data_IF_353977652053
#
_entry.id   IF_353977652053
#
_cell.length_a   1.000
_cell.length_b   1.000
_cell.length_c   1.000
_cell.angle_alpha   90.00
_cell.angle_beta   90.00
_cell.angle_gamma   90.00
#
_symmetry.space_group_name_H-M   'P 1'
#
loop_
_entity.id
_entity.type
_entity.pdbx_description
1 polymer ?
#
# COMPACT_ATOMS: atom_id res chain seq x y z
N UNK A 1 -36.20 7.75 27.71
CA UNK A 1 -35.83 7.76 28.85
C UNK A 1 -34.65 7.86 28.69
N UNK A 2 -33.71 8.92 28.79
CA UNK A 2 -32.82 9.25 28.64
C UNK A 2 -31.26 7.90 29.53
N UNK A 3 -31.21 6.98 28.75
CA UNK A 3 -30.06 6.10 29.65
C UNK A 3 -29.02 6.85 30.82
N UNK A 4 -28.83 5.98 31.18
CA UNK A 4 -27.70 6.66 32.38
C UNK A 4 -26.43 6.33 31.42
N UNK A 5 -24.99 7.80 31.66
CA UNK A 5 -24.00 6.94 30.85
C UNK A 5 -23.34 5.85 31.43
N UNK A 6 -22.70 5.03 30.96
CA UNK A 6 -22.05 3.96 31.24
C UNK A 6 -20.34 4.52 31.94
N UNK A 7 -20.19 3.63 32.97
CA UNK A 7 -18.51 3.33 33.40
C UNK A 7 -17.44 2.94 31.71
N UNK A 8 -17.19 3.39 31.78
CA UNK A 8 -15.77 3.54 30.74
C UNK A 8 -14.74 2.54 31.23
N UNK A 9 -15.08 1.81 32.34
CA UNK A 9 -13.66 0.53 32.69
C UNK A 9 -14.87 -0.50 32.66
N UNK A 10 -16.03 -0.67 33.38
CA UNK A 10 -16.55 -1.82 33.18
C UNK A 10 -17.89 -2.30 32.91
N UNK A 11 -18.56 -0.94 32.18
CA UNK A 11 -20.28 -1.09 31.65
C UNK A 11 -21.39 -0.75 32.09
N UNK A 12 -20.95 -0.93 33.12
CA UNK A 12 -22.74 -0.36 34.52
C UNK A 12 -22.80 0.99 34.28
N UNK A 13 -24.10 1.23 34.45
CA UNK A 13 -24.55 2.56 34.93
C UNK A 13 -24.14 3.59 36.05
N UNK A 14 -23.52 4.91 35.42
CA UNK A 14 -23.06 5.81 36.49
C UNK A 14 -24.29 7.16 35.96
N UNK A 15 -24.37 7.61 37.53
CA UNK A 15 -25.25 8.59 37.47
C UNK A 15 -24.55 10.30 36.51
N UNK A 16 -25.51 11.05 35.64
CA UNK A 16 -24.82 12.03 35.16
C UNK A 16 -24.11 13.28 35.67
N UNK A 17 -22.86 13.22 35.50
CA UNK A 17 -22.18 13.85 36.34
C UNK A 17 -21.56 13.50 37.23
N UNK A 18 -21.73 12.01 38.33
CA UNK A 18 -20.90 11.99 38.88
C UNK A 18 -19.23 11.93 38.98
N UNK A 19 -18.87 12.46 39.60
CA UNK A 19 -17.25 12.12 39.67
C UNK A 19 -17.05 11.77 40.90
N UNK A 20 -15.56 10.68 41.30
CA UNK A 20 -14.73 9.99 41.98
C UNK A 20 -14.82 9.01 41.05
N UNK A 21 -14.49 7.70 41.77
CA UNK A 21 -14.54 6.37 41.68
C UNK A 21 -15.85 5.44 41.29
N UNK A 22 -16.09 5.02 40.59
CA UNK A 22 -16.79 3.85 40.01
C UNK A 22 -17.15 3.29 41.01
N UNK A 23 -18.63 3.29 41.44
CA UNK A 23 -19.52 2.70 42.60
C UNK A 23 -19.24 0.70 42.50
N UNK A 24 -19.25 0.29 40.94
CA UNK A 24 -18.94 -1.04 40.73
C UNK A 24 -17.79 -1.56 40.58
N UNK A 25 -16.93 -0.53 40.13
CA UNK A 25 -15.36 -1.13 39.63
C UNK A 25 -14.35 -0.35 40.49
N UNK A 26 -14.54 0.47 41.52
CA UNK A 26 -13.39 1.40 42.02
C UNK A 26 -13.16 2.20 41.38
N UNK A 27 -12.76 2.03 39.90
CA UNK A 27 -12.28 3.11 39.25
C UNK A 27 -12.31 4.41 38.90
N UNK A 28 -10.97 5.56 39.08
CA UNK A 28 -11.38 6.63 38.95
C UNK A 28 -12.19 7.35 37.47
N UNK A 29 -13.08 8.13 37.52
CA UNK A 29 -13.79 8.75 36.45
C UNK A 29 -13.04 10.00 36.44
N UNK A 30 -12.73 10.09 37.06
CA UNK A 30 -11.77 12.08 37.05
C UNK A 30 -10.73 11.65 35.65
N UNK A 31 -10.67 13.15 35.06
CA UNK A 31 -9.67 12.62 33.52
C UNK A 31 -8.29 12.68 33.79
N UNK A 32 -7.91 11.50 33.26
CA UNK A 32 -6.41 11.44 33.44
C UNK A 32 -5.52 10.82 31.90
N UNK A 33 -6.11 11.58 30.61
CA UNK A 33 -5.90 11.08 29.58
C UNK A 33 -4.86 12.51 29.58
N UNK A 34 -3.42 12.07 28.26
CA UNK A 34 -3.07 12.92 28.43
C UNK A 34 -3.60 14.32 27.90
N UNK A 35 -2.57 15.53 27.75
CA UNK A 35 -3.41 17.42 27.25
C UNK A 35 -3.43 16.99 25.77
N UNK A 36 -4.24 17.16 25.01
CA UNK A 36 -4.83 17.52 23.87
C UNK A 36 -5.75 16.08 23.69
N UNK A 37 -5.37 15.32 24.44
CA UNK A 37 -6.46 14.37 24.15
C UNK A 37 -7.48 14.46 24.61
N UNK A 38 -8.99 13.91 23.74
CA UNK A 38 -10.31 14.01 24.60
C UNK A 38 -10.80 13.93 26.42
N UNK A 39 -10.94 14.37 26.70
CA UNK A 39 -11.47 14.17 28.01
C UNK A 39 -12.23 12.58 28.16
N UNK A 40 -11.84 12.11 29.62
CA UNK A 40 -12.93 10.80 29.87
C UNK A 40 -14.03 11.40 29.94
N UNK A 41 -14.70 10.26 29.54
CA UNK A 41 -16.50 10.98 29.78
C UNK A 41 -17.04 11.31 28.17
N UNK A 42 -16.20 12.06 27.36
CA UNK A 42 -16.44 13.11 26.54
C UNK A 42 -17.50 12.06 25.40
N UNK A 43 -18.37 12.55 25.18
CA UNK A 43 -19.32 12.05 24.26
C UNK A 43 -19.37 12.12 22.52
N UNK A 44 -19.71 11.24 21.66
CA UNK A 44 -19.35 11.54 20.76
C UNK A 44 -20.33 10.92 19.84
N UNK A 45 -21.01 11.54 19.01
CA UNK A 45 -22.26 10.91 17.98
C UNK A 45 -23.30 10.86 18.60
N UNK A 46 -23.50 11.12 20.02
CA UNK A 46 -25.05 10.95 20.74
C UNK A 46 -24.70 9.29 21.49
N UNK A 47 -23.97 8.81 21.27
CA UNK A 47 -24.17 7.03 21.89
C UNK A 47 -22.65 6.79 21.93
N UNK A 48 -21.46 7.34 21.69
CA UNK A 48 -20.18 6.58 22.32
C UNK A 48 -19.51 7.69 23.33
N UNK A 49 -19.20 6.97 24.41
CA UNK A 49 -18.47 7.30 25.02
C UNK A 49 -16.93 7.02 25.35
N UNK A 50 -16.13 8.23 25.86
CA UNK A 50 -14.58 7.85 25.03
C UNK A 50 -14.27 7.66 26.78
N UNK A 51 -13.29 7.02 26.58
CA UNK A 51 -12.81 6.61 27.98
C UNK A 51 -10.96 6.45 28.02
N UNK A 52 -10.66 5.78 28.58
CA UNK A 52 -9.06 5.94 28.35
C UNK A 52 -8.01 6.03 27.37
N UNK A 53 -7.33 7.11 26.78
CA UNK A 53 -6.19 7.19 26.08
C UNK A 53 -5.37 5.80 26.09
N UNK A 54 -5.28 5.30 24.85
CA UNK A 54 -4.77 4.10 24.54
C UNK A 54 -3.30 4.15 24.03
N UNK A 55 -3.08 4.79 22.27
CA UNK A 55 -1.80 4.73 22.34
C UNK A 55 -2.33 6.15 20.98
N UNK A 56 -0.96 6.51 20.51
CA UNK A 56 -1.01 7.56 19.25
C UNK A 56 -0.32 6.73 18.51
N UNK A 57 -0.85 7.21 17.02
CA UNK A 57 0.10 6.99 15.72
C UNK A 57 0.19 8.38 15.06
N UNK A 58 0.69 7.99 13.49
CA UNK A 58 1.06 9.48 12.90
C UNK A 58 -0.41 10.02 12.44
N UNK A 59 -1.69 9.03 12.22
CA UNK A 59 -2.06 9.39 11.48
C UNK A 59 -3.41 10.30 12.90
N UNK A 60 -3.21 10.11 14.51
CA UNK A 60 -4.29 10.16 15.50
C UNK A 60 -4.07 9.06 16.61
N UNK A 61 -4.86 9.54 17.48
CA UNK A 61 -5.12 9.31 19.00
C UNK A 61 -6.22 8.23 18.96
N UNK A 62 -5.76 7.04 19.58
CA UNK A 62 -6.04 5.95 20.27
C UNK A 62 -7.46 5.55 21.34
N UNK A 63 -8.47 6.13 21.80
CA UNK A 63 -9.24 5.31 23.23
C UNK A 63 -9.74 4.35 23.20
N UNK A 64 -9.97 3.17 24.39
CA UNK A 64 -10.60 2.96 24.66
C UNK A 64 -12.30 3.33 24.97
N UNK A 65 -13.26 2.69 24.28
CA UNK A 65 -14.53 3.90 24.45
C UNK A 65 -15.68 3.00 24.53
N UNK A 66 -16.77 3.33 24.60
CA UNK A 66 -18.07 2.59 25.13
C UNK A 66 -19.05 2.92 24.00
N UNK A 67 -19.61 1.84 23.35
CA UNK A 67 -20.61 2.22 22.81
C UNK A 67 -21.98 1.85 23.83
N UNK A 68 -22.84 2.73 24.08
CA UNK A 68 -23.78 3.02 25.22
C UNK A 68 -25.16 1.90 24.73
N UNK A 69 -25.61 2.37 23.48
CA UNK A 69 -26.97 1.17 22.61
C UNK A 69 -26.72 -0.14 23.06
N UNK A 70 -25.63 -0.88 22.68
CA UNK A 70 -24.86 -2.30 22.44
C UNK A 70 -24.73 -2.35 24.23
N UNK A 71 -24.00 -1.58 24.54
CA UNK A 71 -23.20 -1.74 26.25
C UNK A 71 -22.43 -2.54 25.94
N UNK A 72 -21.24 -2.27 25.16
CA UNK A 72 -19.90 -2.44 24.56
C UNK A 72 -18.70 -1.89 24.68
N UNK A 73 -17.76 -2.60 24.59
CA UNK A 73 -16.27 -1.68 24.49
C UNK A 73 -16.03 -1.58 23.16
N UNK A 74 -15.75 -0.11 22.62
CA UNK A 74 -15.38 -0.38 21.21
C UNK A 74 -13.61 0.16 21.17
N UNK A 75 -12.98 0.59 20.31
CA UNK A 75 -11.90 1.31 20.15
C UNK A 75 -11.85 2.39 19.44
N UNK A 76 -11.68 3.84 19.57
CA UNK A 76 -12.23 4.53 19.07
C UNK A 76 -10.84 5.70 18.79
N UNK A 77 -10.80 5.68 16.98
CA UNK A 77 -9.47 6.37 16.61
C UNK A 77 -9.90 7.47 16.14
N UNK A 78 -8.85 8.49 16.89
CA UNK A 78 -8.98 9.76 16.14
C UNK A 78 -7.94 10.56 15.12
N UNK A 79 -8.41 11.14 13.74
CA UNK A 79 -7.53 11.81 13.46
C UNK A 79 -6.79 13.05 14.05
N UNK A 80 -5.77 12.80 15.01
CA UNK A 80 -5.11 14.22 15.23
C UNK A 80 -3.67 14.17 14.73
N UNK A 81 -3.18 14.54 13.53
CA UNK A 81 -1.43 14.55 12.98
C UNK A 81 -0.76 15.53 13.71
N UNK A 82 -0.43 15.18 15.11
CA UNK A 82 0.76 16.05 15.41
C UNK A 82 1.31 16.98 14.76
N UNK A 83 1.96 16.13 13.72
CA UNK A 83 2.91 17.10 12.53
C UNK A 83 1.79 18.07 11.93
N UNK A 84 0.70 18.42 11.82
CA UNK A 84 -0.43 19.16 11.10
C UNK A 84 -1.10 20.32 12.11
N UNK A 85 -1.36 19.80 13.35
CA UNK A 85 -2.31 20.15 14.67
C UNK A 85 -1.25 20.75 15.44
N UNK A 86 -2.34 21.94 16.26
CA UNK A 86 -2.27 23.26 17.66
C UNK A 86 -2.41 22.24 18.75
N UNK A 87 -3.36 21.21 18.42
CA UNK A 87 -4.24 20.89 19.71
C UNK A 87 -5.54 21.09 19.45
N UNK A 88 -6.36 21.60 20.59
CA UNK A 88 -7.67 22.06 20.13
C UNK A 88 -8.16 23.48 20.14
N UNK A 89 -9.00 23.75 20.46
CA UNK A 89 -9.53 25.31 20.57
C UNK A 89 -10.67 25.23 22.33
N UNK A 90 -10.61 25.86 22.87
CA UNK A 90 -11.72 25.95 23.71
C UNK A 90 -12.87 25.17 23.58
N UNK A 91 -13.87 25.15 22.47
CA UNK A 91 -14.83 24.62 21.84
C UNK A 91 -14.50 23.08 21.79
N UNK A 92 -13.38 22.90 21.98
CA UNK A 92 -12.99 21.31 21.72
C UNK A 92 -12.62 20.98 20.07
N UNK A 93 -12.45 21.89 19.50
CA UNK A 93 -12.16 21.91 17.90
C UNK A 93 -10.84 21.50 17.85
N UNK A 94 -10.22 20.73 16.54
CA UNK A 94 -8.85 20.43 16.26
C UNK A 94 -8.74 21.50 15.73
N UNK A 95 -7.39 22.63 15.74
CA UNK A 95 -6.69 23.17 15.31
C UNK A 95 -5.76 23.10 14.33
N UNK A 96 -5.75 23.11 13.04
CA UNK A 96 -4.44 23.00 12.21
C UNK A 96 -3.46 23.98 12.71
N UNK A 97 -2.20 23.65 12.65
CA UNK A 97 -0.97 24.53 11.99
C UNK A 97 -1.00 25.93 11.08
N UNK A 98 -0.83 26.84 11.47
CA UNK A 98 -1.18 27.87 10.72
C UNK A 98 -0.32 27.53 9.15
N UNK A 99 -0.48 27.70 7.93
CA UNK A 99 -0.03 27.43 6.82
C UNK A 99 -0.43 25.74 6.62
N UNK A 100 -0.44 25.27 7.67
CA UNK A 100 -1.37 23.54 6.94
C UNK A 100 -2.75 23.33 7.05
N UNK A 101 -3.07 23.92 7.07
CA UNK A 101 -4.72 24.07 7.11
C UNK A 101 -5.43 23.07 5.89
N UNK A 102 -4.65 23.34 4.49
CA UNK A 102 -5.30 22.63 3.13
C UNK A 102 -4.62 21.28 3.49
N UNK A 103 -3.51 21.14 3.70
CA UNK A 103 -3.08 19.60 3.93
C UNK A 103 -3.74 19.16 5.14
N UNK A 104 -4.56 19.51 6.16
CA UNK A 104 -4.71 18.69 7.12
C UNK A 104 -6.42 18.49 6.65
N UNK A 105 -6.62 19.45 6.18
CA UNK A 105 -8.34 19.31 5.64
C UNK A 105 -8.08 17.82 4.73
N UNK A 106 -6.74 17.56 3.66
CA UNK A 106 -7.36 16.69 2.42
C UNK A 106 -6.27 15.41 3.49
N UNK A 107 -5.73 15.40 3.78
CA UNK A 107 -5.23 14.42 4.87
C UNK A 107 -6.25 13.81 5.91
N UNK A 108 -6.92 15.20 6.27
CA UNK A 108 -8.58 14.05 6.89
C UNK A 108 -9.57 13.48 6.46
N UNK A 109 -8.96 14.23 5.23
CA UNK A 109 -10.79 13.24 3.59
C UNK A 109 -9.73 12.17 3.71
N UNK A 110 -8.51 11.66 3.46
CA UNK A 110 -8.03 10.34 3.23
C UNK A 110 -8.25 9.54 4.39
N UNK A 111 -8.35 9.88 5.66
CA UNK A 111 -8.52 9.49 6.49
C UNK A 111 -9.92 8.73 7.05
N UNK A 112 -11.10 9.99 6.39
CA UNK A 112 -12.33 9.33 6.22
C UNK A 112 -12.76 8.68 5.30
N UNK A 113 -12.06 8.68 4.26
CA UNK A 113 -12.58 7.78 2.85
C UNK A 113 -12.15 6.62 2.99
N UNK A 114 -10.81 6.25 3.85
CA UNK A 114 -10.41 4.73 3.88
C UNK A 114 -11.24 4.06 5.02
N UNK A 115 -11.82 4.84 6.44
CA UNK A 115 -12.46 4.03 7.40
C UNK A 115 -13.56 4.09 6.56
N UNK A 116 -14.55 5.04 5.77
CA UNK A 116 -15.89 5.11 5.12
C UNK A 116 -15.64 3.40 4.41
N UNK A 117 -14.73 3.22 3.83
CA UNK A 117 -14.62 1.82 2.58
C UNK A 117 -14.26 0.87 3.64
N UNK A 118 -13.84 1.05 4.83
CA UNK A 118 -13.50 0.04 5.63
C UNK A 118 -14.87 -0.68 5.95
N UNK A 119 -15.91 0.47 6.57
CA UNK A 119 -16.97 0.13 7.24
C UNK A 119 -18.03 -0.83 6.05
N UNK A 120 -18.26 0.10 4.57
CA UNK A 120 -18.52 -0.74 3.87
C UNK A 120 -18.12 -2.18 3.18
N UNK A 121 -17.08 -2.34 3.70
CA UNK A 121 -16.48 -3.89 4.00
C UNK A 121 -16.65 -4.70 4.82
N UNK A 122 -16.99 -3.97 5.85
CA UNK A 122 -17.10 -5.45 6.78
C UNK A 122 -18.65 -5.23 7.40
N UNK A 123 -18.67 -6.13 8.35
CA UNK A 123 -18.16 -7.11 8.53
C UNK A 123 -17.46 -8.02 7.63
N UNK A 124 -16.68 -8.54 7.57
CA UNK A 124 -15.85 -9.58 6.84
C UNK A 124 -14.77 -10.57 7.57
N UNK A 125 -14.76 -11.80 7.23
CA UNK A 125 -13.76 -13.15 7.68
C UNK A 125 -12.39 -12.60 7.64
N UNK A 126 -11.54 -12.53 9.03
CA UNK A 126 -10.20 -12.06 8.83
C UNK A 126 -10.05 -10.56 9.03
N UNK A 127 -11.01 -9.74 8.96
CA UNK A 127 -10.64 -8.14 9.09
C UNK A 127 -11.68 -7.85 10.41
N UNK A 128 -10.95 -6.88 11.41
CA UNK A 128 -11.63 -6.24 12.36
C UNK A 128 -12.67 -5.19 11.71
N UNK A 129 -13.56 -5.18 12.48
CA UNK A 129 -14.90 -4.59 12.18
C UNK A 129 -14.79 -2.97 12.34
N UNK A 130 -15.35 -2.33 11.35
CA UNK A 130 -15.38 -0.80 11.89
C UNK A 130 -17.21 -0.39 11.73
N UNK A 131 -17.31 -0.17 12.92
CA UNK A 131 -18.88 0.35 13.31
C UNK A 131 -19.52 1.02 12.97
N UNK A 132 -18.28 2.35 13.18
CA UNK A 132 -19.15 4.10 12.46
C UNK A 132 -17.93 4.76 12.40
N UNK A 133 -18.28 5.53 10.96
CA UNK A 133 -17.40 6.76 11.00
C UNK A 133 -18.12 7.98 11.36
N UNK A 134 -17.40 8.89 12.34
CA UNK A 134 -18.43 10.75 12.38
C UNK A 134 -16.99 11.64 12.19
N UNK A 135 -17.89 12.77 11.84
CA UNK A 135 -17.36 13.99 11.82
C UNK A 135 -17.77 15.16 12.56
N UNK A 136 -16.91 15.38 13.72
CA UNK A 136 -17.36 16.07 15.03
C UNK A 136 -15.44 16.65 15.27
N UNK A 137 -15.82 17.80 16.11
CA UNK A 137 -14.31 18.92 16.27
C UNK A 137 -13.55 18.96 15.44
N UNK A 138 -14.36 19.48 14.41
CA UNK A 138 -13.11 19.57 13.60
C UNK A 138 -12.11 18.61 12.89
N UNK A 139 -12.78 17.04 13.22
CA UNK A 139 -11.89 16.22 12.86
C UNK A 139 -12.77 14.82 12.13
N UNK A 140 -12.50 13.37 12.34
CA UNK A 140 -12.89 12.38 11.98
C UNK A 140 -12.61 11.41 13.15
N UNK A 141 -13.62 10.32 14.03
CA UNK A 141 -13.70 9.70 14.35
C UNK A 141 -14.30 8.08 13.98
N UNK A 142 -12.77 7.09 13.84
CA UNK A 142 -13.53 5.54 13.62
C UNK A 142 -13.92 4.76 14.50
N UNK A 143 -14.85 4.01 14.85
CA UNK A 143 -15.17 3.57 15.64
C UNK A 143 -14.71 2.24 15.27
N UNK A 144 -14.42 1.21 16.27
CA UNK A 144 -13.77 -0.29 15.88
C UNK A 144 -14.11 -1.23 16.88
N UNK A 145 -14.81 -2.12 16.30
CA UNK A 145 -15.06 -3.71 17.01
C UNK A 145 -13.72 -3.73 17.85
N UNK A 146 -14.14 -4.15 19.59
CA UNK A 146 -13.07 -4.60 20.15
C UNK A 146 -13.58 -6.16 20.61
N UNK A 147 -12.67 -7.19 20.62
CA UNK A 147 -12.40 -8.76 20.85
C UNK A 147 -11.66 -8.90 22.31
N UNK A 148 -12.23 -9.61 23.17
CA UNK A 148 -11.25 -10.58 24.00
C UNK A 148 -10.38 -11.31 23.26
N UNK A 149 -9.35 -10.93 23.45
CA UNK A 149 -7.68 -12.12 22.74
C UNK A 149 -6.27 -11.60 23.09
N UNK A 150 -5.54 -11.87 22.61
CA UNK A 150 -4.55 -11.27 22.47
C UNK A 150 -3.84 -10.58 20.55
N UNK A 151 -2.87 -9.74 21.18
CA UNK A 151 -2.37 -9.75 19.38
C UNK A 151 -1.19 -11.08 18.87
N UNK A 152 -0.89 -11.38 18.35
CA UNK A 152 -0.11 -12.33 17.59
C UNK A 152 1.12 -12.16 18.25
N UNK A 153 1.67 -10.55 18.68
CA UNK A 153 3.00 -10.89 19.13
C UNK A 153 2.57 -11.20 20.58
N UNK A 154 2.07 -11.52 21.02
CA UNK A 154 1.88 -11.38 22.51
C UNK A 154 1.85 -12.98 22.67
N UNK A 155 0.69 -13.64 21.80
CA UNK A 155 0.77 -15.11 21.57
C UNK A 155 2.57 -15.77 21.35
N UNK A 156 3.12 -15.14 20.52
CA UNK A 156 4.35 -15.62 20.13
C UNK A 156 5.44 -15.77 21.24
N UNK A 157 5.09 -14.47 22.25
CA UNK A 157 5.95 -15.16 23.31
C UNK A 157 5.39 -16.04 24.07
N UNK A 158 4.44 -16.52 24.46
CA UNK A 158 3.95 -17.45 25.37
C UNK A 158 4.21 -18.82 24.83
N UNK A 159 4.43 -18.61 23.10
CA UNK A 159 4.81 -20.56 22.75
C UNK A 159 6.67 -20.65 22.89
N UNK A 160 6.77 -21.82 23.20
CA UNK A 160 8.08 -22.75 23.76
C UNK A 160 8.53 -22.88 21.89
N UNK A 161 7.52 -23.01 21.03
CA UNK A 161 8.44 -23.80 19.91
C UNK A 161 7.11 -22.57 18.72
N UNK A 162 8.23 -22.96 17.79
CA UNK A 162 7.87 -22.12 16.20
C UNK A 162 6.40 -23.25 15.88
N UNK A 163 5.64 -22.35 15.14
CA UNK A 163 4.70 -22.84 14.38
C UNK A 163 5.43 -24.28 13.30
N UNK A 164 4.82 -24.94 13.14
CA UNK A 164 4.63 -26.10 11.91
C UNK A 164 4.22 -24.62 10.74
N UNK A 165 4.51 -25.18 8.97
CA UNK A 165 3.90 -24.68 8.00
C UNK A 165 2.24 -24.86 7.93
N UNK A 166 1.67 -25.99 8.40
CA UNK A 166 0.29 -25.98 8.29
C UNK A 166 -0.29 -25.55 9.31
N UNK A 167 0.42 -24.99 10.75
CA UNK A 167 -0.03 -24.55 11.73
C UNK A 167 -0.24 -22.89 11.05
N UNK A 168 0.84 -22.73 10.50
CA UNK A 168 1.15 -21.12 10.48
C UNK A 168 -0.18 -20.59 9.04
N UNK A 169 0.10 -21.70 8.25
CA UNK A 169 -1.34 -21.49 6.99
C UNK A 169 -2.28 -21.32 7.73
N UNK A 170 -2.78 -22.03 8.52
CA UNK A 170 -4.30 -22.69 8.83
C UNK A 170 -4.52 -21.18 9.69
N UNK A 171 -3.55 -20.81 10.56
CA UNK A 171 -3.74 -19.11 11.69
C UNK A 171 -3.72 -18.16 10.95
N UNK A 172 -2.81 -18.00 9.60
CA UNK A 172 -3.14 -16.48 8.77
C UNK A 172 -4.03 -16.91 8.08
N UNK A 173 -4.93 -17.82 7.67
CA UNK A 173 -5.53 -17.93 6.56
C UNK A 173 -6.40 -16.91 6.32
N UNK A 174 -7.51 -16.72 7.85
CA UNK A 174 -8.47 -15.99 7.75
C UNK A 174 -8.25 -14.27 7.31
N UNK A 175 -7.19 -13.93 8.01
CA UNK A 175 -6.39 -12.78 7.61
C UNK A 175 -5.92 -12.55 6.05
N UNK A 176 -5.64 -13.85 5.41
CA UNK A 176 -4.97 -13.59 3.71
C UNK A 176 -6.48 -13.46 3.05
N UNK A 177 -7.59 -14.43 3.79
CA UNK A 177 -8.74 -13.95 2.79
C UNK A 177 -9.01 -12.36 2.91
N UNK A 178 -9.46 -12.26 4.41
CA UNK A 178 -9.68 -10.69 4.61
C UNK A 178 -8.97 -9.18 3.77
N UNK A 179 -7.27 -9.48 3.92
CA UNK A 179 -6.77 -8.83 2.84
C UNK A 179 -6.73 -9.17 1.30
N UNK A 180 -7.04 -10.15 1.06
CA UNK A 180 -7.35 -10.22 -0.78
C UNK A 180 -8.80 -9.54 -0.66
N UNK A 181 -9.62 -9.45 -0.02
CA UNK A 181 -10.92 -8.77 0.30
C UNK A 181 -11.09 -7.22 -0.24
N UNK A 182 -10.01 -6.91 1.03
CA UNK A 182 -9.20 -5.40 0.44
C UNK A 182 -8.88 -4.92 -0.85
N UNK A 183 -8.25 -5.99 -0.80
CA UNK A 183 -7.63 -5.68 -2.32
C UNK A 183 -8.53 -5.70 -3.62
N UNK A 184 -9.50 -6.68 -3.49
CA UNK A 184 -10.55 -6.63 -4.36
C UNK A 184 -11.75 -4.97 -4.30
N UNK A 185 -11.47 -4.16 -3.23
CA UNK A 185 -12.04 -3.16 -2.83
C UNK A 185 -10.80 -1.83 -2.98
N UNK A 186 -9.91 -2.13 -3.66
CA UNK A 186 -8.68 -1.19 -4.10
C UNK A 186 -7.97 -1.18 -3.07
N UNK A 187 -8.26 -1.85 -1.60
CA UNK A 187 -7.67 -0.92 -0.58
C UNK A 187 -6.22 -1.89 -0.20
N UNK A 188 -5.59 -1.02 0.41
CA UNK A 188 -3.63 -1.48 0.24
C UNK A 188 -3.74 -1.68 1.85
N UNK A 189 -3.33 -2.72 3.03
CA UNK A 189 -3.20 -2.18 4.35
C UNK A 189 -2.15 -1.64 4.56
N UNK A 190 -0.76 -2.08 4.33
CA UNK A 190 0.65 -1.70 4.32
C UNK A 190 1.17 -1.47 5.53
N UNK A 191 0.43 -2.29 6.91
CA UNK A 191 0.68 -2.72 7.97
C UNK A 191 0.91 -3.79 8.69
N UNK A 192 0.49 -5.00 7.88
CA UNK A 192 0.54 -5.99 8.66
C UNK A 192 1.38 -6.87 9.20
N UNK A 193 1.54 -6.99 10.59
CA UNK A 193 2.61 -7.04 11.28
C UNK A 193 2.08 -8.30 12.53
N UNK A 194 2.77 -8.47 13.10
CA UNK A 194 1.42 -9.38 14.49
C UNK A 194 1.48 -8.34 15.61
N UNK A 195 1.85 -7.30 15.48
CA UNK A 195 0.97 -6.69 16.59
C UNK A 195 -0.29 -6.23 15.97
N UNK A 196 -0.76 -6.36 14.51
CA UNK A 196 -1.74 -6.15 14.05
C UNK A 196 -2.24 -7.03 13.62
N UNK A 197 -2.39 -8.22 14.01
CA UNK A 197 -3.17 -9.58 14.05
C UNK A 197 -3.59 -9.91 15.42
N UNK A 198 -4.67 -9.54 15.82
CA UNK A 198 -5.43 -10.35 16.94
C UNK A 198 -6.05 -11.58 16.72
N UNK A 199 -6.13 -12.41 17.87
CA UNK A 199 -6.63 -13.56 18.00
C UNK A 199 -7.71 -13.81 19.41
N UNK A 200 -8.94 -13.85 18.92
CA UNK A 200 -9.80 -13.55 19.40
C UNK A 200 -9.79 -14.75 20.40
N UNK A 201 -10.48 -14.47 21.55
CA UNK A 201 -10.61 -16.26 22.77
C UNK A 201 -11.48 -17.03 21.41
N UNK A 202 -13.12 -16.77 20.95
CA UNK A 202 -13.35 -17.47 19.97
C UNK A 202 -13.87 -16.77 18.96
N UNK A 203 -12.98 -17.59 17.90
CA UNK A 203 -13.30 -16.83 16.42
C UNK A 203 -11.66 -17.14 16.18
N UNK A 204 -11.70 -16.89 14.53
CA UNK A 204 -10.62 -16.62 13.58
C UNK A 204 -9.37 -15.59 13.87
N UNK A 205 -8.18 -15.16 13.27
CA UNK A 205 -7.23 -14.72 13.59
C UNK A 205 -8.18 -13.16 12.25
N UNK A 206 -7.97 -11.39 13.23
CA UNK A 206 -7.98 -11.16 13.02
C UNK A 206 -7.08 -9.77 12.79
N UNK A 207 -7.08 -8.88 10.74
CA UNK A 207 -6.08 -7.74 11.04
C UNK A 207 -7.13 -6.59 11.36
N UNK A 208 -6.67 -6.16 12.27
CA UNK A 208 -6.38 -4.59 12.81
C UNK A 208 -5.48 -3.70 12.56
N UNK A 209 -5.62 -2.33 12.83
CA UNK A 209 -4.04 -1.51 12.64
C UNK A 209 -4.04 -0.47 11.17
N UNK A 210 -5.66 -0.47 10.57
CA UNK A 210 -6.10 0.37 9.32
C UNK A 210 -5.43 1.53 10.08
N UNK A 211 -4.49 2.55 8.56
CA UNK A 211 -3.72 3.35 9.07
C UNK A 211 -3.58 4.28 7.38
N UNK A 212 -3.64 5.41 7.41
CA UNK A 212 -3.43 6.08 6.01
C UNK A 212 -2.32 5.68 5.08
N UNK A 213 -2.05 6.27 3.58
CA UNK A 213 -0.94 5.49 3.01
C UNK A 213 -0.08 6.19 3.80
N UNK A 214 -0.11 7.92 3.94
CA UNK A 214 0.91 8.92 5.21
C UNK A 214 1.45 7.76 5.96
N UNK A 215 0.49 7.58 6.67
CA UNK A 215 1.16 6.72 8.01
C UNK A 215 2.32 5.30 7.47
N UNK A 216 2.09 5.54 6.57
CA UNK A 216 2.67 3.87 6.16
C UNK A 216 3.82 4.23 4.80
N UNK A 217 4.32 5.72 4.66
CA UNK A 217 5.10 5.46 4.17
C UNK A 217 6.32 6.56 4.81
N UNK A 218 7.56 5.95 4.52
CA UNK A 218 8.80 6.61 5.11
C UNK A 218 8.82 8.45 4.45
N UNK A 219 9.07 9.09 5.14
CA UNK A 219 9.21 10.69 4.31
C UNK A 219 7.56 11.36 4.06
N UNK A 220 6.55 11.24 3.99
CA UNK A 220 5.10 11.43 4.15
C UNK A 220 5.00 12.91 5.46
N UNK A 221 4.62 13.75 4.66
CA UNK A 221 3.82 14.73 6.01
C UNK A 221 3.44 14.07 7.43
N UNK A 222 3.36 13.00 7.67
CA UNK A 222 2.58 12.90 8.95
C UNK A 222 3.93 11.64 9.76
N UNK A 223 4.22 11.55 10.62
CA UNK A 223 4.87 10.56 11.31
C UNK A 223 4.77 9.54 10.88
N UNK A 224 5.38 9.02 10.06
CA UNK A 224 5.17 7.32 9.48
C UNK A 224 5.30 6.29 10.52
N UNK A 225 5.26 5.58 10.20
CA UNK A 225 4.49 4.05 11.59
C UNK A 225 5.00 2.65 10.29
N UNK A 226 6.32 2.62 10.45
CA UNK A 226 6.52 1.05 9.55
C UNK A 226 7.29 0.17 10.67
N UNK A 227 6.79 -1.00 10.48
CA UNK A 227 7.48 -1.78 10.96
C UNK A 227 8.53 -2.96 10.57
N UNK A 228 9.45 -2.54 11.06
CA UNK A 228 10.79 -3.33 10.58
C UNK A 228 10.81 -4.93 10.41
N UNK A 229 11.40 -5.19 9.16
CA UNK A 229 11.00 -6.97 9.18
C UNK A 229 9.81 -7.37 8.22
N UNK A 230 8.91 -6.50 8.57
CA UNK A 230 7.39 -6.67 7.70
C UNK A 230 6.85 -5.90 6.57
N UNK A 231 7.84 -4.57 6.71
CA UNK A 231 7.00 -3.43 6.10
C UNK A 231 8.12 -3.22 4.62
N UNK A 232 7.20 -3.56 3.73
CA UNK A 232 7.92 -3.76 2.73
C UNK A 232 8.84 -2.74 1.75
N UNK A 233 10.45 -2.81 1.60
CA UNK A 233 10.71 -1.83 0.22
C UNK A 233 10.46 -1.03 -0.11
N UNK A 234 9.42 -0.91 -1.01
CA UNK A 234 8.55 0.43 -1.61
C UNK A 234 8.47 1.69 -0.33
N UNK A 235 7.79 0.88 0.96
CA UNK A 235 7.41 1.48 1.75
C UNK A 235 8.38 2.87 2.82
N UNK A 236 9.26 2.33 2.43
CA UNK A 236 10.96 3.40 2.95
C UNK A 236 11.27 4.70 2.03
N UNK A 237 10.17 4.60 0.89
CA UNK A 237 10.62 5.82 -0.02
C UNK A 237 9.09 6.55 -0.60
N UNK A 238 9.05 7.71 0.01
CA UNK A 238 7.61 8.18 -0.82
C UNK A 238 7.57 8.61 -2.35
N UNK A 239 8.67 8.29 -3.09
CA UNK A 239 9.02 7.82 -4.63
C UNK A 239 8.73 6.99 -4.98
N UNK A 240 8.50 5.92 -3.89
CA UNK A 240 7.99 4.43 -4.66
C UNK A 240 6.57 4.04 -4.02
N UNK A 241 5.97 3.54 -5.41
CA UNK A 241 4.36 2.64 -5.25
C UNK A 241 4.00 1.62 -4.41
N UNK A 242 3.09 1.83 -3.72
CA UNK A 242 2.37 0.53 -2.52
C UNK A 242 1.43 -0.27 -3.25
N UNK A 243 1.47 -1.30 -3.71
CA UNK A 243 0.84 -2.12 -4.27
C UNK A 243 0.33 -3.19 -3.92
N UNK A 244 -0.80 -4.51 -4.01
CA UNK A 244 -1.29 -5.39 -3.73
C UNK A 244 -0.20 -6.56 -3.40
N UNK A 245 0.89 -6.43 -3.53
CA UNK A 245 2.24 -7.24 -3.69
C UNK A 245 2.83 -6.44 -2.38
N UNK A 246 2.53 -5.37 -1.60
CA UNK A 246 3.13 -4.52 -0.76
C UNK A 246 2.73 -5.79 0.63
N UNK A 247 1.55 -5.79 0.83
CA UNK A 247 0.80 -6.56 1.29
C UNK A 247 1.19 -8.49 1.44
N UNK A 248 1.40 -8.74 0.48
CA UNK A 248 1.92 -9.91 -0.25
C UNK A 248 3.52 -10.11 0.71
N UNK A 249 4.24 -9.13 0.60
CA UNK A 249 5.49 -9.05 1.33
C UNK A 249 5.16 -9.20 2.76
N UNK A 250 4.32 -8.45 3.21
CA UNK A 250 4.00 -8.26 4.78
C UNK A 250 3.51 -9.72 4.99
N UNK A 251 2.69 -10.36 4.85
CA UNK A 251 2.29 -11.60 5.28
C UNK A 251 3.37 -12.57 4.68
N UNK A 252 4.34 -12.17 4.02
CA UNK A 252 5.08 -13.96 4.17
C UNK A 252 5.74 -13.32 4.72
N UNK A 253 6.45 -12.07 5.43
CA UNK A 253 7.23 -11.72 6.50
C UNK A 253 6.21 -12.51 7.71
N UNK A 254 5.43 -12.44 8.15
CA UNK A 254 4.95 -12.64 9.47
C UNK A 254 5.07 -14.14 9.17
N UNK A 255 4.37 -15.02 8.23
CA UNK A 255 4.15 -16.26 8.04
C UNK A 255 6.22 -16.82 8.18
N UNK A 256 7.18 -15.97 7.72
CA UNK A 256 8.51 -16.67 8.06
C UNK A 256 8.65 -16.62 9.27
N UNK A 257 8.13 -15.75 10.27
CA UNK A 257 8.50 -15.33 11.83
C UNK A 257 7.37 -16.51 12.58
N UNK A 258 6.70 -16.82 11.63
CA UNK A 258 5.77 -18.11 12.76
C UNK A 258 6.88 -19.38 12.48
N UNK A 259 7.34 -19.47 11.44
CA UNK A 259 8.01 -21.01 11.07
C UNK A 259 9.69 -20.81 11.70
N UNK A 260 9.95 -19.88 11.59
CA UNK A 260 11.37 -19.65 12.16
C UNK A 260 11.58 -19.26 13.51
N UNK A 261 10.65 -18.68 14.00
CA UNK A 261 10.72 -17.54 15.04
C UNK A 261 11.56 -16.60 14.84
N UNK A 262 12.04 -16.06 13.76
CA UNK A 262 12.91 -14.85 13.60
C UNK A 262 12.02 -14.08 12.68
N UNK A 263 12.41 -12.81 13.41
CA UNK A 263 11.74 -11.68 12.36
C UNK A 263 13.25 -11.20 11.07
N UNK A 264 12.26 -11.32 9.92
CA UNK A 264 13.18 -11.00 8.68
C UNK A 264 13.67 -9.73 8.78
N UNK A 265 14.95 -10.12 8.23
CA UNK A 265 15.72 -8.48 8.28
C UNK A 265 15.34 -7.47 7.63
N UNK A 266 15.17 -6.29 8.14
CA UNK A 266 14.47 -5.00 7.72
C UNK A 266 14.76 -4.93 6.22
N UNK A 267 14.14 -4.53 5.50
CA UNK A 267 13.85 -4.25 4.07
C UNK A 267 15.16 -3.12 3.52
N UNK A 268 15.41 -1.89 4.40
CA UNK A 268 16.45 -1.26 4.23
C UNK A 268 17.81 -1.88 4.10
N UNK A 269 18.00 -2.47 5.86
CA UNK A 269 19.20 -3.55 6.09
C UNK A 269 19.51 -4.26 4.19
N UNK A 270 18.37 -4.84 4.46
CA UNK A 270 18.83 -6.02 2.93
C UNK A 270 18.90 -5.20 1.65
N UNK A 271 18.64 -4.34 1.34
CA UNK A 271 18.63 -3.21 0.05
C UNK A 271 20.06 -3.08 -0.02
N UNK A 272 20.88 -3.03 1.50
CA UNK A 272 22.83 -2.80 1.59
C UNK A 272 22.94 -3.91 1.37
N UNK A 273 22.62 -4.87 2.00
CA UNK A 273 23.73 -6.60 1.89
C UNK A 273 22.30 -7.45 2.25
N UNK A 274 21.59 -7.96 1.21
CA UNK A 274 20.91 -9.24 1.60
C UNK A 274 21.46 -10.36 2.14
N UNK A 275 20.87 -10.50 3.84
CA UNK A 275 21.76 -11.23 5.31
C UNK A 275 20.54 -12.17 5.35
N UNK A 276 19.11 -11.87 4.41
CA UNK A 276 18.19 -12.96 4.98
C UNK A 276 18.21 -14.09 5.03
N UNK A 277 18.41 -15.21 5.82
CA UNK A 277 18.27 -16.82 5.67
C UNK A 277 16.88 -17.49 5.21
N UNK A 278 17.36 -18.10 4.30
CA UNK A 278 15.82 -19.44 4.08
C UNK A 278 15.05 -19.69 4.88
N UNK A 279 14.03 -19.65 4.90
CA UNK A 279 13.34 -20.62 6.20
C UNK A 279 13.62 -21.92 6.39
N UNK A 280 13.76 -22.77 5.43
CA UNK A 280 14.46 -24.16 5.53
C UNK A 280 15.72 -24.54 5.99
N UNK A 281 16.79 -22.93 6.06
CA UNK A 281 18.25 -23.62 6.33
C UNK A 281 18.10 -23.21 8.15
N UNK A 282 16.63 -22.28 8.85
CA UNK A 282 16.78 -21.76 10.01
C UNK A 282 15.79 -23.30 10.83
N UNK A 283 15.37 -23.74 9.72
CA UNK A 283 13.89 -24.80 10.39
C UNK A 283 14.09 -25.53 9.63
N UNK A 284 14.71 -27.36 10.01
CA UNK A 284 14.49 -27.97 8.78
C UNK A 284 13.25 -28.80 8.71
N UNK A 285 12.21 -28.32 9.70
CA UNK A 285 10.71 -28.67 9.44
C UNK A 285 10.27 -28.37 8.29
N UNK A 286 10.15 -26.72 8.04
CA UNK A 286 10.09 -26.04 6.38
C UNK A 286 10.32 -26.62 5.44
N UNK A 287 9.40 -27.11 4.95
CA UNK A 287 9.64 -27.93 3.22
C UNK A 287 10.17 -26.82 2.15
N UNK A 288 11.35 -27.32 1.73
CA UNK A 288 12.10 -26.46 0.49
C UNK A 288 11.36 -25.84 -0.19
N UNK A 289 10.02 -26.06 -0.84
CA UNK A 289 9.14 -25.12 -1.69
C UNK A 289 8.61 -24.61 -0.50
N UNK A 290 7.79 -24.62 0.56
CA UNK A 290 7.51 -23.40 0.80
C UNK A 290 8.45 -22.41 1.64
N UNK A 291 9.73 -22.86 1.92
CA UNK A 291 10.72 -21.87 2.59
C UNK A 291 11.52 -20.93 0.86
N UNK A 292 11.20 -21.29 -0.51
CA UNK A 292 11.30 -20.68 -1.77
C UNK A 292 10.10 -19.60 -2.11
N UNK A 293 8.82 -19.89 -2.08
CA UNK A 293 7.22 -19.06 -1.67
C UNK A 293 7.81 -18.19 -0.77
N UNK A 294 7.87 -18.25 0.19
CA UNK A 294 8.38 -17.18 1.17
C UNK A 294 9.47 -16.15 0.86
N UNK A 295 10.28 -16.96 -0.16
CA UNK A 295 11.65 -16.24 -0.17
C UNK A 295 11.41 -15.03 -1.52
N UNK A 296 10.37 -15.72 -2.36
CA UNK A 296 9.75 -15.15 -3.45
C UNK A 296 9.11 -14.03 -3.43
N UNK A 297 7.98 -14.35 -2.12
CA UNK A 297 7.24 -13.31 -1.95
C UNK A 297 7.46 -11.94 -0.45
N UNK A 298 9.13 -12.51 -0.56
CA UNK A 298 9.56 -11.14 0.23
C UNK A 298 11.27 -10.83 -0.91
N UNK A 299 10.84 -10.56 -1.99
CA UNK A 299 11.95 -9.64 -3.17
C UNK A 299 11.73 -8.80 -2.67
N UNK A 300 13.05 -8.12 -2.86
CA UNK A 300 13.30 -6.83 -2.65
C UNK A 300 12.40 -6.15 -3.81
N UNK A 301 12.36 -6.58 -5.37
CA UNK A 301 12.19 -5.88 -6.42
C UNK A 301 10.50 -6.43 -6.14
N UNK A 302 9.48 -5.68 -6.51
CA UNK A 302 8.35 -5.45 -6.41
C UNK A 302 8.05 -6.20 -7.38
N UNK A 303 8.33 -6.25 -9.01
CA UNK A 303 8.04 -6.82 -10.20
C UNK A 303 8.55 -8.42 -10.21
N UNK A 304 9.38 -8.45 -9.24
CA UNK A 304 9.91 -9.99 -9.37
C UNK A 304 9.19 -10.77 -8.03
N UNK A 305 8.25 -10.18 -7.75
CA UNK A 305 7.26 -10.26 -6.53
C UNK A 305 6.25 -11.08 -6.80
N UNK A 306 5.80 -12.14 -6.04
CA UNK A 306 4.43 -12.60 -5.84
C UNK A 306 3.40 -11.67 -6.16
N UNK A 307 2.34 -11.03 -7.00
CA UNK A 307 1.13 -9.85 -7.31
C UNK A 307 0.42 -9.81 -6.71
N UNK A 308 -0.57 -11.03 -5.58
CA UNK A 308 -1.95 -11.37 -5.10
C UNK A 308 -1.73 -12.18 -4.38
N UNK A 309 -2.35 -11.51 -3.25
CA UNK A 309 -2.58 -12.87 -2.21
C UNK A 309 -3.15 -14.01 -2.33
N UNK A 310 -4.21 -14.32 -3.32
CA UNK A 310 -4.43 -15.73 -3.61
C UNK A 310 -3.50 -16.28 -4.33
N UNK A 311 -2.63 -15.96 -4.71
CA UNK A 311 -1.08 -16.57 -5.40
C UNK A 311 -0.45 -17.11 -4.26
N UNK A 312 -0.18 -16.35 -3.19
CA UNK A 312 0.63 -16.67 -1.86
C UNK A 312 0.25 -17.53 -1.24
N UNK A 313 -1.50 -17.64 -1.33
CA UNK A 313 -2.49 -19.06 -0.72
C UNK A 313 -2.16 -20.39 -0.85
N UNK A 314 -2.05 -19.71 -2.80
CA UNK A 314 -2.18 -21.41 -3.39
C UNK A 314 -0.91 -21.79 -3.19
N UNK A 315 0.32 -21.35 -3.61
CA UNK A 315 1.53 -21.49 -3.80
C UNK A 315 2.07 -21.93 -1.98
N UNK A 316 1.78 -21.63 -1.20
CA UNK A 316 1.59 -22.11 0.34
C UNK A 316 1.43 -23.42 0.63
N UNK A 317 0.53 -23.87 -0.02
CA UNK A 317 -0.76 -24.62 -0.20
C UNK A 317 -0.37 -25.58 -0.82
N UNK A 318 0.29 -25.96 -1.73
CA UNK A 318 0.42 -27.15 -2.82
C UNK A 318 1.60 -26.38 -3.62
N UNK A 319 2.59 -27.66 -3.68
CA UNK A 319 4.05 -27.53 -3.93
C UNK A 319 4.06 -27.89 -5.83
N UNK A 320 2.83 -28.03 -6.38
CA UNK A 320 2.90 -28.29 -7.88
C UNK A 320 2.40 -26.83 -8.26
N UNK A 321 1.46 -26.06 -7.60
CA UNK A 321 1.20 -24.52 -7.73
C UNK A 321 2.95 -23.56 -8.03
N UNK A 322 3.39 -24.06 -6.44
CA UNK A 322 4.63 -23.08 -6.60
C UNK A 322 6.16 -23.25 -7.33
N UNK A 323 6.03 -25.04 -7.77
CA UNK A 323 7.21 -25.22 -8.49
C UNK A 323 6.59 -24.70 -10.03
N UNK A 324 5.36 -24.98 -10.60
CA UNK A 324 4.93 -24.29 -11.55
C UNK A 324 5.34 -22.59 -11.91
N UNK A 325 5.09 -21.98 -11.00
CA UNK A 325 5.49 -20.16 -10.80
C UNK A 325 6.86 -20.15 -10.75
N UNK A 326 7.75 -20.94 -10.16
CA UNK A 326 9.28 -20.91 -10.30
C UNK A 326 9.76 -20.76 -11.62
N UNK A 327 9.26 -22.00 -12.48
CA UNK A 327 9.94 -22.43 -14.17
C UNK A 327 8.91 -21.21 -14.57
N UNK A 328 7.93 -21.27 -14.22
CA UNK A 328 7.74 -19.49 -15.19
C UNK A 328 8.05 -18.23 -15.13
N UNK A 329 8.72 -17.69 -13.68
CA UNK A 329 9.49 -16.75 -13.87
C UNK A 329 11.47 -17.34 -14.68
N UNK A 330 11.66 -18.56 -14.13
CA UNK A 330 13.07 -18.80 -14.76
C UNK A 330 12.77 -18.61 -16.28
N UNK A 331 11.82 -19.12 -17.33
CA UNK A 331 11.57 -19.24 -18.48
C UNK A 331 11.58 -17.44 -19.13
N UNK A 332 10.83 -16.81 -18.23
CA UNK A 332 10.81 -15.64 -18.43
C UNK A 332 12.06 -14.22 -18.73
N UNK A 333 12.92 -15.11 -17.68
CA UNK A 333 13.78 -14.30 -17.34
C UNK A 333 15.50 -14.76 -18.51
N UNK A 334 15.27 -16.15 -18.59
CA UNK A 334 16.32 -16.77 -19.84
C UNK A 334 15.19 -16.31 -21.36
N UNK A 335 14.18 -16.14 -21.85
CA UNK A 335 13.49 -15.75 -22.80
C UNK A 335 14.22 -14.29 -23.00
N UNK A 336 14.06 -13.43 -22.32
CA UNK A 336 14.53 -12.09 -22.24
C UNK A 336 16.00 -11.57 -22.28
N UNK A 337 16.70 -12.47 -21.67
CA UNK A 337 18.36 -12.82 -21.98
C UNK A 337 18.65 -13.18 -23.36
N UNK A 338 17.70 -14.02 -24.00
CA UNK A 338 18.04 -14.98 -25.46
C UNK A 338 17.67 -13.55 -26.33
N UNK A 339 16.96 -12.55 -25.61
CA UNK A 339 16.01 -11.60 -26.97
C UNK A 339 17.18 -10.66 -27.23
N UNK A 340 18.02 -10.44 -26.01
CA UNK A 340 19.00 -9.28 -25.50
C UNK A 340 20.46 -9.89 -26.28
N UNK A 341 20.48 -11.25 -26.28
CA UNK A 341 21.76 -11.75 -26.86
C UNK A 341 21.52 -11.65 -28.62
N UNK A 342 20.24 -11.80 -28.96
CA UNK A 342 20.21 -11.75 -30.74
C UNK A 342 19.77 -10.59 -31.09
N UNK A 343 19.85 -9.33 -30.54
CA UNK A 343 19.45 -8.37 -30.49
C UNK A 343 21.19 -7.36 -30.71
N UNK A 344 21.89 -8.09 -29.65
CA UNK A 344 23.12 -7.95 -30.26
C UNK A 344 23.88 -8.84 -30.97
N UNK A 345 23.83 -9.70 -32.02
CA UNK A 345 24.33 -10.43 -33.00
C UNK A 345 23.48 -9.92 -34.14
N UNK A 346 22.48 -9.36 -33.95
CA UNK A 346 21.60 -8.80 -35.28
C UNK A 346 22.31 -7.52 -35.34
N UNK A 347 22.90 -6.49 -34.86
CA UNK A 347 23.54 -5.42 -34.61
C UNK A 347 24.72 -5.50 -34.91
N UNK A 348 25.61 -6.55 -34.61
CA UNK A 348 26.98 -6.85 -34.87
C UNK A 348 26.96 -7.20 -36.14
N UNK A 349 25.93 -7.97 -36.56
CA UNK A 349 25.77 -8.14 -38.47
C UNK A 349 25.71 -7.09 -38.73
N UNK A 350 24.76 -6.39 -38.47
CA UNK A 350 24.00 -4.98 -39.40
C UNK A 350 25.46 -4.15 -39.63
N UNK A 351 26.44 -4.48 -38.52
CA UNK A 351 27.50 -3.38 -38.50
C UNK A 351 28.56 -3.67 -39.39
N UNK A 352 28.84 -5.18 -39.52
CA UNK A 352 29.34 -5.80 -40.64
C UNK A 352 29.89 -5.68 -42.00
N UNK A 353 27.62 -5.53 -41.92
CA UNK A 353 27.61 -5.60 -42.87
C UNK A 353 27.66 -4.21 -43.78
N UNK A 354 27.48 -3.23 -42.92
CA UNK A 354 27.20 -1.55 -43.40
C UNK A 354 29.78 -1.57 -43.69
N UNK A 355 29.97 -2.49 -42.80
CA UNK A 355 31.59 -1.96 -43.16
C UNK A 355 31.57 -3.13 -44.20
N UNK A 356 31.02 -4.18 -45.16
CA UNK A 356 31.75 -4.47 -46.25
C UNK A 356 31.14 -4.08 -47.27
N UNK A 357 29.85 -3.03 -47.32
CA UNK A 357 29.38 -2.37 -48.19
C UNK A 357 30.25 -0.31 -48.69
N UNK A 358 31.30 -0.35 -47.36
CA UNK A 358 31.65 0.78 -47.33
C UNK A 358 32.71 0.26 -47.87
N UNK A 359 33.84 -0.83 -47.93
CA UNK A 359 35.11 -1.28 -48.30
C UNK A 359 34.82 -1.96 -49.83
N UNK A 360 33.26 -1.78 -50.68
CA UNK A 360 33.20 -2.37 -51.76
C UNK A 360 33.39 -1.26 -52.92
N UNK A 361 33.78 -0.26 -52.43
CA UNK A 361 34.03 1.18 -53.51
C UNK A 361 35.03 1.39 -53.85
N UNK A 362 35.34 0.61 -55.38
CA UNK A 362 36.63 1.18 -56.15
C UNK A 362 35.93 0.79 -57.43
N UNK A 363 35.37 1.36 -58.49
CA UNK A 363 35.20 0.96 -60.02
C UNK A 363 34.21 1.47 -60.50
N UNK A 364 34.04 2.54 -61.26
CA UNK A 364 33.46 2.93 -63.03
C UNK A 364 32.27 3.26 -62.97
N UNK A 365 32.21 4.87 -63.05
CA UNK A 365 30.88 5.52 -63.68
C UNK A 365 30.17 4.59 -64.63
N UNK A 366 29.21 4.59 -64.64
CA UNK A 366 28.08 5.08 -66.02
C UNK A 366 26.99 5.52 -65.90
N UNK A 367 26.14 7.19 -66.08
CA UNK A 367 25.04 6.76 -66.47
C UNK A 367 24.52 6.93 -67.36
N UNK A 368 23.00 6.91 -68.17
CA UNK A 368 22.18 7.55 -67.72
C UNK A 368 20.73 6.77 -67.49
N UNK A 369 19.92 7.62 -67.83
CA UNK A 369 18.49 8.17 -68.39
C UNK A 369 17.27 7.40 -67.63
N UNK A 370 16.48 8.17 -66.72
CA UNK A 370 14.93 8.46 -66.96
C UNK A 370 14.24 7.56 -67.34
N UNK A 371 12.97 7.66 -66.86
CA UNK A 371 11.21 7.42 -66.66
C UNK A 371 10.72 5.87 -65.88
N UNK A 372 10.08 6.51 -65.21
CA UNK A 372 8.93 6.65 -65.31
C UNK A 372 7.86 5.95 -64.52
N UNK A 373 6.86 6.33 -63.75
CA UNK A 373 5.59 5.73 -63.39
C UNK A 373 5.63 4.11 -62.16
N UNK A 374 5.10 5.16 -61.35
CA UNK A 374 3.21 5.04 -61.31
C UNK A 374 2.81 3.39 -60.68
N UNK A 375 2.21 3.24 -59.30
CA UNK A 375 1.49 2.76 -58.92
C UNK A 375 1.17 0.78 -58.49
N UNK A 376 1.04 0.93 -57.56
CA UNK A 376 -0.04 0.06 -56.72
C UNK A 376 0.00 0.02 -55.96
N UNK A 377 -1.37 0.06 -54.81
CA UNK A 377 -1.19 -0.75 -53.69
C UNK A 377 -1.73 -2.22 -53.54
N UNK A 378 -1.42 -2.29 -52.68
CA UNK A 378 -2.43 -3.51 -52.08
C UNK A 378 -1.91 -4.01 -51.16
N UNK A 379 -2.75 -3.42 -49.67
CA UNK A 379 -3.68 -4.41 -49.17
C UNK A 379 -3.77 -5.90 -48.42
N UNK A 380 -3.53 -6.17 -47.41
CA UNK A 380 -4.43 -7.13 -46.36
C UNK A 380 -3.50 -7.96 -45.50
N UNK A 381 -3.58 -7.85 -44.56
CA UNK A 381 -5.18 -8.03 -43.99
C UNK A 381 -5.30 -7.97 -42.14
N UNK A 382 -6.24 -7.03 -42.04
CA UNK A 382 -6.86 -7.55 -40.54
C UNK A 382 -7.08 -8.78 -39.61
N UNK A 383 -6.06 -8.86 -38.75
CA UNK A 383 -6.65 -9.63 -37.46
C UNK A 383 -7.67 -8.73 -36.74
N UNK A 384 -8.89 -8.28 -36.03
CA UNK A 384 -9.28 -7.88 -35.00
C UNK A 384 -8.90 -8.88 -33.84
N UNK A 385 -8.06 -7.79 -32.89
CA UNK A 385 -8.30 -8.27 -31.53
C UNK A 385 -8.69 -6.49 -31.43
N UNK A 386 -9.79 -6.25 -30.52
CA UNK A 386 -10.41 -5.01 -29.82
C UNK A 386 -9.59 -4.79 -28.89
N UNK A 387 -8.36 -4.08 -28.58
CA UNK A 387 -7.64 -3.50 -28.32
C UNK A 387 -8.24 -2.17 -27.97
N UNK A 388 -8.31 -2.38 -26.42
CA UNK A 388 -8.91 -1.38 -25.75
C UNK A 388 -7.67 -0.39 -25.66
N UNK A 389 -7.91 0.83 -26.47
CA UNK A 389 -6.77 1.74 -26.30
C UNK A 389 -6.93 3.04 -24.58
N UNK A 390 -5.58 2.69 -24.05
CA UNK A 390 -5.45 3.28 -22.83
C UNK A 390 -4.41 4.41 -23.12
N UNK A 391 -4.67 5.67 -22.21
CA UNK A 391 -3.74 6.43 -22.37
C UNK A 391 -2.08 5.96 -21.87
N UNK A 392 -1.00 6.34 -22.75
CA UNK A 392 0.14 6.14 -22.22
C UNK A 392 1.02 6.98 -21.10
N UNK A 393 2.03 5.69 -21.01
CA UNK A 393 2.57 6.05 -19.36
C UNK A 393 3.64 7.23 -19.93
N UNK A 394 3.53 8.89 -19.85
CA UNK A 394 4.38 9.84 -19.90
C UNK A 394 5.11 10.20 -19.09
N UNK A 395 4.94 10.25 -17.77
CA UNK A 395 5.78 10.63 -16.08
C UNK A 395 7.13 10.26 -16.56
N UNK A 396 8.03 10.94 -16.28
CA UNK A 396 9.67 10.71 -16.39
C UNK A 396 10.17 11.05 -17.57
N UNK A 397 9.15 10.81 -18.62
CA UNK A 397 9.50 11.08 -20.30
C UNK A 397 10.16 12.36 -20.04
N UNK A 398 11.52 12.63 -21.09
CA UNK A 398 11.93 14.03 -21.42
C UNK A 398 10.45 14.62 -22.34
N UNK A 399 10.40 15.72 -22.20
CA UNK A 399 9.10 15.82 -23.43
C UNK A 399 9.71 16.10 -24.63
N UNK A 400 10.80 16.72 -25.08
CA UNK A 400 11.54 17.23 -25.95
C UNK A 400 11.57 16.24 -27.03
N UNK A 401 12.77 15.72 -26.44
CA UNK A 401 13.28 14.22 -27.07
C UNK A 401 12.69 13.16 -27.48
N UNK A 402 11.29 13.03 -26.07
CA UNK A 402 10.59 11.50 -26.26
C UNK A 402 9.46 11.39 -26.40
N UNK A 403 8.58 12.78 -26.48
CA UNK A 403 7.02 12.67 -26.77
C UNK A 403 6.59 13.84 -27.76
N UNK A 404 7.41 15.20 -27.90
CA UNK A 404 6.94 16.05 -28.89
C UNK A 404 7.22 15.64 -30.34
N UNK A 405 7.78 15.12 -30.60
CA UNK A 405 8.19 14.70 -31.80
C UNK A 405 8.22 13.19 -32.34
N UNK A 406 7.40 12.21 -31.19
CA UNK A 406 7.15 10.78 -31.48
C UNK A 406 5.54 10.78 -31.88
N UNK A 407 5.88 10.12 -33.27
CA UNK A 407 5.08 9.17 -34.03
C UNK A 407 4.43 8.42 -33.13
N UNK A 408 4.14 7.63 -32.01
CA UNK A 408 3.47 6.56 -31.15
C UNK A 408 2.12 8.21 -30.42
N UNK A 409 2.70 9.03 -30.49
CA UNK A 409 1.87 10.37 -29.44
C UNK A 409 1.02 11.57 -30.72
N UNK A 410 0.99 11.13 -31.52
CA UNK A 410 0.58 11.92 -32.56
C UNK A 410 -0.98 11.95 -32.64
N UNK A 411 -1.67 11.34 -32.09
CA UNK A 411 -3.42 11.34 -32.19
C UNK A 411 -3.47 12.10 -30.74
N UNK A 412 -2.92 11.92 -29.97
CA UNK A 412 -2.91 12.38 -28.93
C UNK A 412 -2.67 14.31 -28.72
N UNK A 413 -4.13 15.19 -28.52
CA UNK A 413 -3.84 16.67 -27.91
C UNK A 413 -3.12 16.67 -26.75
N UNK A 414 -1.47 16.97 -26.68
CA UNK A 414 -0.99 17.16 -25.67
C UNK A 414 -1.14 18.77 -25.65
N UNK A 415 -1.73 19.16 -24.17
CA UNK A 415 -0.94 20.53 -23.56
C UNK A 415 -0.03 20.65 -22.54
N UNK A 416 1.18 20.93 -22.29
CA UNK A 416 1.64 21.26 -21.57
C UNK A 416 1.79 22.26 -20.62
N UNK A 417 1.95 22.40 -19.36
CA UNK A 417 2.15 23.66 -18.49
C UNK A 417 4.00 23.29 -17.69
N UNK A 418 4.60 24.07 -17.30
CA UNK A 418 6.19 23.74 -16.47
C UNK A 418 5.43 24.41 -15.03
N UNK A 419 6.10 23.26 -14.38
CA UNK A 419 6.24 23.86 -12.98
C UNK A 419 8.02 23.37 -12.08
N UNK A 420 8.52 24.02 -11.50
CA UNK A 420 9.51 23.84 -10.81
C UNK A 420 9.75 22.23 -9.88
N UNK A 421 10.59 21.51 -9.88
CA UNK A 421 10.84 20.19 -9.03
C UNK A 421 11.93 19.88 -8.84
N UNK A 422 12.27 19.43 -7.66
CA UNK A 422 13.71 19.40 -7.07
C UNK A 422 14.20 17.84 -7.32
N UNK A 423 13.12 17.18 -7.58
CA UNK A 423 13.51 15.55 -7.65
C UNK A 423 13.07 15.29 -9.31
N UNK A 424 12.67 15.95 -10.18
CA UNK A 424 12.86 15.53 -11.75
C UNK A 424 13.24 16.24 -12.22
N UNK A 425 14.13 15.54 -13.55
CA UNK A 425 15.55 16.86 -14.08
C UNK A 425 14.46 17.76 -15.18
N UNK A 426 15.18 18.87 -15.33
CA UNK A 426 14.82 19.68 -16.35
C UNK A 426 13.91 19.15 -17.84
N UNK A 427 13.34 19.26 -18.28
CA UNK A 427 12.24 18.34 -19.63
C UNK A 427 11.23 17.58 -19.56
N UNK A 428 11.61 16.84 -18.02
CA UNK A 428 11.09 15.40 -17.66
C UNK A 428 9.74 16.20 -17.29
N UNK A 429 8.51 14.87 -17.40
CA UNK A 429 6.96 15.11 -17.19
C UNK A 429 7.33 14.86 -15.60
N UNK A 430 6.64 15.59 -14.69
CA UNK A 430 6.47 15.35 -13.32
C UNK A 430 5.12 14.87 -13.70
N UNK A 431 4.16 15.20 -14.01
CA UNK A 431 3.09 14.27 -14.30
C UNK A 431 2.08 14.50 -15.04
N UNK A 432 1.10 13.55 -15.15
CA UNK A 432 0.38 13.35 -16.68
C UNK A 432 -1.43 13.62 -16.17
N UNK A 433 -2.51 14.19 -16.82
CA UNK A 433 -3.69 13.58 -16.59
C UNK A 433 -4.56 13.90 -17.91
N UNK A 434 -5.11 12.96 -18.30
CA UNK A 434 -5.24 11.58 -17.60
C UNK A 434 -4.34 10.47 -17.21
N UNK A 435 -4.46 10.20 -16.25
CA UNK A 435 -3.38 8.96 -15.50
C UNK A 435 -2.89 7.97 -16.53
N UNK A 436 -1.93 7.47 -17.15
CA UNK A 436 -1.30 6.12 -17.73
C UNK A 436 -2.50 5.34 -17.14
N UNK A 437 -2.74 4.51 -18.39
CA UNK A 437 -3.80 3.24 -18.52
C UNK A 437 -4.91 3.74 -18.19
N UNK A 438 -5.49 4.73 -18.07
CA UNK A 438 -7.30 5.17 -18.23
C UNK A 438 -7.34 5.13 -19.85
N UNK A 439 -8.73 4.32 -19.60
CA UNK A 439 -9.46 3.82 -20.97
C UNK A 439 -9.74 5.36 -21.82
N UNK A 440 -9.17 5.20 -22.92
CA UNK A 440 -9.48 6.26 -24.25
C UNK A 440 -10.97 6.17 -24.19
N UNK A 441 -11.70 7.09 -24.25
CA UNK A 441 -13.18 7.24 -24.50
C UNK A 441 -13.33 8.33 -25.61
N UNK A 442 -12.44 9.29 -25.84
CA UNK A 442 -12.86 10.69 -26.67
C UNK A 442 -11.88 10.18 -27.95
N UNK A 443 -12.91 10.74 -29.35
CA UNK A 443 -12.52 10.67 -30.58
C UNK A 443 -11.32 11.64 -30.62
N UNK A 444 -11.02 12.04 -29.70
CA UNK A 444 -9.88 13.50 -29.64
C UNK A 444 -8.76 13.34 -28.53
N UNK A 445 -8.25 12.50 -28.04
CA UNK A 445 -7.89 12.32 -26.61
C UNK A 445 -6.84 13.42 -26.22
N UNK A 446 -7.04 14.00 -25.19
CA UNK A 446 -6.23 15.21 -24.73
C UNK A 446 -5.61 14.35 -23.30
N UNK A 447 -3.98 15.01 -23.58
CA UNK A 447 -3.62 14.42 -22.47
C UNK A 447 -2.54 16.06 -21.62
N UNK A 448 -2.75 16.16 -21.07
CA UNK A 448 -2.30 17.70 -19.84
C UNK A 448 -1.06 16.95 -19.22
N UNK A 449 0.19 17.60 -19.57
CA UNK A 449 1.17 17.21 -18.67
C UNK A 449 2.20 18.30 -18.24
N UNK A 450 2.73 18.55 -17.29
CA UNK A 450 3.41 19.34 -16.01
C UNK A 450 4.58 18.43 -16.35
N UNK A 451 5.34 19.55 -16.71
CA UNK A 451 6.68 19.76 -17.07
C UNK A 451 7.91 20.24 -16.18
N UNK A 452 8.81 19.61 -15.86
CA UNK A 452 10.00 20.04 -14.91
C UNK A 452 10.79 21.26 -15.33
N UNK A 453 10.50 22.24 -14.78
CA UNK A 453 12.03 23.81 -15.02
C UNK A 453 13.31 23.05 -14.26
N UNK A 454 13.05 21.84 -13.16
CA UNK A 454 14.61 21.92 -12.20
C UNK A 454 14.21 22.65 -11.14
N UNK A 455 14.96 22.22 -10.22
CA UNK A 455 14.98 23.38 -8.74
C UNK A 455 14.47 24.63 -9.01
N UNK A 456 13.84 25.40 -8.06
CA UNK A 456 14.17 26.59 -7.79
C UNK A 456 15.26 26.97 -6.88
N UNK A 457 15.76 27.54 -8.18
CA UNK A 457 16.86 28.69 -7.33
C UNK A 457 16.50 29.86 -6.64
N UNK A 458 16.87 29.82 -5.23
CA UNK A 458 16.88 30.53 -4.05
C UNK A 458 17.59 31.73 -4.45
#
# INVERSE_FOLDING_TARGET
MSQLPLCPHCLEPVRSGYHGSCPNCGKSLENHNPEGALPLGTQLGGHYTVGEYQSADGDGLCYRGVDNDERRFVLIKEYFPVTLCNGRSPDGDLMPKEGREVLFKTSRMDFKDLYDDLHRITPATGLSQILDVMEQNNTVYAVEETEKGMTLTHYLKLRARTLTPVEARTLLQPVMEGVALLHKAGLIHRGICPDNILLPIDGAARLTGYGTLALRTAGSELKSQLYPGYAAPEQYSAAEFSGRYTDVYALAAVTYRLVTGQVPVAAPQRKVRDSMENAHSLESGVPTYFSQVLTCAMRLDPAKRMQTVPELMSALTDPTVANAMFEKGENQVSTKKILAASMVVIFVLVVLLLWSLLKGGKGSATKPAVSGAASTATSASSTTNSDVEVYPDLVGKNYKTDIKNNTLYTHYRIAMTEDFSSTVPEGCVIRQEPVAGTLVTEQAPTIQLVVSKGPMLV
#
